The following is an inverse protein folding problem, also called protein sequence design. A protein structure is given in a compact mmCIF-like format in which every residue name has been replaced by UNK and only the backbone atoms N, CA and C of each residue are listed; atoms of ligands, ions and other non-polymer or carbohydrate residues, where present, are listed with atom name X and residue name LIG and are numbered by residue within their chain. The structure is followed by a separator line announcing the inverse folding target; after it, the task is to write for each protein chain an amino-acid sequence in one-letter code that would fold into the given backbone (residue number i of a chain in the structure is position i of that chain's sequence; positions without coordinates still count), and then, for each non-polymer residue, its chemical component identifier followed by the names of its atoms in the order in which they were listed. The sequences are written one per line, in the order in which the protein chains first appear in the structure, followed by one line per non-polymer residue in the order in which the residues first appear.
data_IF_686440383353
#
_entry.id   IF_686440383353
#
_cell.length_a   1.000
_cell.length_b   1.000
_cell.length_c   1.000
_cell.angle_alpha   90.00
_cell.angle_beta   90.00
_cell.angle_gamma   90.00
#
_symmetry.space_group_name_H-M   'P 1'
#
loop_
_entity.id
_entity.type
_entity.pdbx_description
1 polymer ?
#
# COMPACT_ATOMS: atom_id res chain seq x y z
N UNK A 1 -10.78 -5.15 10.35
CA UNK A 1 -11.40 -4.82 9.25
C UNK A 1 -10.97 -5.46 7.85
N UNK A 2 -9.94 -5.35 7.27
CA UNK A 2 -9.62 -5.85 5.91
C UNK A 2 -10.10 -6.82 5.25
N UNK A 3 -10.14 -7.25 6.40
CA UNK A 3 -10.41 -8.98 6.29
C UNK A 3 -11.54 -9.25 6.09
N UNK A 4 -12.47 -8.55 6.49
CA UNK A 4 -13.85 -9.16 6.77
C UNK A 4 -14.64 -9.28 5.04
N UNK A 5 -15.86 -9.80 5.10
CA UNK A 5 -16.23 -10.11 3.67
C UNK A 5 -16.92 -8.50 3.29
N UNK A 6 -17.56 -8.09 3.78
CA UNK A 6 -18.51 -6.52 3.57
C UNK A 6 -18.33 -5.06 4.11
N UNK A 7 -18.64 -4.44 3.90
CA UNK A 7 -18.31 -3.06 4.21
C UNK A 7 -18.42 -3.16 5.74
N UNK A 8 -19.72 -3.19 5.79
CA UNK A 8 -20.55 -3.09 6.86
C UNK A 8 -19.73 -3.65 8.44
N UNK A 9 -19.49 -4.96 8.26
CA UNK A 9 -18.43 -5.94 8.85
C UNK A 9 -17.25 -5.22 9.07
N UNK A 10 -16.63 -4.64 8.20
CA UNK A 10 -15.63 -3.94 8.22
C UNK A 10 -15.58 -2.73 9.48
N UNK A 11 -16.53 -2.00 9.26
CA UNK A 11 -16.67 -0.14 9.84
C UNK A 11 -16.93 -1.11 11.13
N UNK A 12 -18.10 -2.24 11.43
CA UNK A 12 -18.10 -2.58 13.02
C UNK A 12 -16.43 -3.25 13.58
N UNK A 13 -16.23 -3.69 12.88
CA UNK A 13 -14.61 -4.31 13.20
C UNK A 13 -13.36 -2.95 13.53
N UNK A 14 -13.77 -1.82 13.02
CA UNK A 14 -13.03 -0.87 13.00
C UNK A 14 -13.63 -0.69 14.29
N UNK A 15 -14.83 -0.02 14.43
CA UNK A 15 -15.10 0.20 15.65
C UNK A 15 -15.22 -0.33 16.97
N UNK A 16 -15.06 -1.58 17.25
CA UNK A 16 -14.37 -2.84 18.11
C UNK A 16 -12.87 -2.33 18.24
N UNK A 17 -12.01 -1.80 17.46
CA UNK A 17 -10.90 -1.71 17.26
C UNK A 17 -10.78 -0.29 17.94
N UNK A 18 -10.95 0.83 17.63
CA UNK A 18 -11.29 1.90 18.24
C UNK A 18 -10.89 1.78 19.68
N UNK A 19 -12.36 1.24 20.11
CA UNK A 19 -13.13 0.83 21.57
C UNK A 19 -11.92 0.13 22.19
N UNK A 20 -11.18 -0.98 21.51
CA UNK A 20 -9.89 -1.45 22.35
C UNK A 20 -9.13 -0.85 22.55
N UNK A 21 -8.99 -0.08 21.78
CA UNK A 21 -7.42 1.61 22.14
C UNK A 21 -7.98 2.72 22.97
N UNK A 22 -9.31 3.15 22.56
CA UNK A 22 -9.83 4.24 23.68
C UNK A 22 -8.97 4.71 24.80
N UNK A 23 -8.75 3.54 26.04
CA UNK A 23 -8.06 3.58 27.21
C UNK A 23 -6.63 3.68 27.10
N UNK A 24 -5.79 2.51 26.21
CA UNK A 24 -4.32 2.02 26.35
C UNK A 24 -3.68 2.92 25.44
N UNK A 25 -4.17 3.60 23.82
CA UNK A 25 -3.71 4.57 23.10
C UNK A 25 -4.65 5.00 22.80
N UNK A 26 -5.32 6.54 23.63
CA UNK A 26 -6.22 7.14 22.96
C UNK A 26 -6.18 7.95 21.60
N UNK A 27 -4.70 8.16 21.13
CA UNK A 27 -4.14 8.82 20.03
C UNK A 27 -4.37 7.88 19.16
N UNK A 28 -3.86 6.65 18.98
CA UNK A 28 -3.78 5.86 17.86
C UNK A 28 -5.13 5.36 17.51
N UNK A 29 -6.70 5.50 18.58
CA UNK A 29 -7.90 5.46 19.06
C UNK A 29 -8.24 6.25 17.71
N UNK A 30 -8.09 7.91 18.30
CA UNK A 30 -8.66 9.14 17.34
C UNK A 30 -8.01 8.89 16.27
N UNK A 31 -7.20 8.60 16.03
CA UNK A 31 -5.99 8.55 14.62
C UNK A 31 -6.68 7.48 13.96
N UNK A 32 -7.37 6.31 13.98
CA UNK A 32 -8.02 5.45 13.61
C UNK A 32 -9.47 5.65 13.03
N UNK A 33 -10.35 6.04 13.84
CA UNK A 33 -11.10 6.63 14.18
C UNK A 33 -11.58 7.78 12.68
N UNK A 34 -10.29 8.28 12.59
CA UNK A 34 -10.09 9.75 11.42
C UNK A 34 -10.31 8.96 10.52
N UNK A 35 -8.59 8.14 9.96
CA UNK A 35 -8.47 7.86 8.47
C UNK A 35 -8.48 6.50 8.54
N UNK A 36 -8.63 5.92 9.50
CA UNK A 36 -8.61 4.40 8.83
C UNK A 36 -10.04 4.49 7.49
N UNK A 37 -11.44 5.11 7.88
CA UNK A 37 -12.67 4.75 6.56
C UNK A 37 -12.22 4.99 5.71
N UNK A 38 -10.87 5.69 5.14
CA UNK A 38 -10.44 6.09 3.80
C UNK A 38 -10.19 4.59 3.24
N UNK A 39 -9.31 4.29 3.74
CA UNK A 39 -8.78 2.55 3.28
C UNK A 39 -10.01 1.86 2.95
N UNK A 40 -11.08 1.57 4.00
CA UNK A 40 -12.58 0.93 3.32
C UNK A 40 -13.11 0.97 2.05
N UNK A 41 -12.67 2.05 1.40
CA UNK A 41 -13.00 2.13 -0.27
C UNK A 41 -12.72 1.21 -0.91
N UNK A 42 -11.80 0.42 -0.71
CA UNK A 42 -11.72 -0.61 -1.34
C UNK A 42 -12.73 -2.28 -1.33
N UNK A 43 -13.36 -1.95 -0.55
CA UNK A 43 -14.69 -2.48 -0.82
C UNK A 43 -15.76 -2.81 -1.44
N UNK A 44 -15.44 -1.37 -2.33
CA UNK A 44 -16.14 -0.80 -3.77
C UNK A 44 -15.95 -1.44 -4.87
N UNK A 45 -14.58 -2.25 -4.69
CA UNK A 45 -13.83 -2.87 -5.39
C UNK A 45 -14.57 -4.80 -6.06
N UNK A 46 -14.13 -5.41 -6.77
CA UNK A 46 -14.85 -6.77 -6.79
C UNK A 46 -13.87 -7.35 -5.81
N UNK A 47 -14.28 -8.68 -5.12
CA UNK A 47 -13.64 -9.21 -3.10
C UNK A 47 -12.02 -9.70 -4.53
N UNK A 48 -12.39 -10.84 -5.89
CA UNK A 48 -10.10 -10.84 -5.82
C UNK A 48 -9.69 -9.69 -6.16
N UNK A 49 -10.40 -8.51 -6.31
CA UNK A 49 -9.06 -7.09 -6.28
C UNK A 49 -8.68 -7.17 -4.57
N UNK A 50 -9.70 -6.88 -3.92
CA UNK A 50 -9.33 -6.71 -2.46
C UNK A 50 -8.17 -6.89 -2.33
N UNK A 51 -7.98 -8.50 -2.16
CA UNK A 51 -6.42 -8.68 -1.39
C UNK A 51 -5.22 -8.04 -2.04
N UNK A 52 -5.42 -7.68 -3.22
CA UNK A 52 -4.10 -6.93 -3.61
C UNK A 52 -3.92 -5.31 -3.73
N UNK A 53 -5.38 -5.20 -3.20
CA UNK A 53 -5.42 -3.32 -3.15
C UNK A 53 -5.40 -2.77 -1.77
N UNK A 54 -6.17 -3.86 -0.83
CA UNK A 54 -5.68 -3.00 0.67
C UNK A 54 -4.59 -2.74 0.87
N UNK A 55 -3.40 -2.96 0.70
CA UNK A 55 -2.05 -2.96 1.42
C UNK A 55 -1.52 -2.76 0.49
N UNK A 56 -0.13 -1.91 0.67
CA UNK A 56 0.30 -1.24 0.44
C UNK A 56 2.28 -1.71 0.47
N UNK A 57 1.87 -3.11 0.58
CA UNK A 57 2.80 -3.99 0.10
C UNK A 57 3.75 -4.16 -0.99
N UNK A 58 2.98 -4.41 -1.91
CA UNK A 58 4.02 -4.52 -3.40
C UNK A 58 4.55 -3.43 -3.36
N UNK A 59 4.18 -1.96 -3.42
CA UNK A 59 4.68 -0.77 -3.09
C UNK A 59 6.31 -0.38 -2.48
N UNK A 60 5.71 -1.38 -1.35
CA UNK A 60 6.63 -0.89 -0.21
C UNK A 60 8.00 -2.19 -0.63
N UNK A 61 7.67 -3.17 -1.02
CA UNK A 61 8.65 -4.01 -1.19
C UNK A 61 9.54 -4.05 -2.51
N UNK A 62 8.84 -3.80 -4.01
CA UNK A 62 9.01 -3.45 -5.09
C UNK A 62 10.08 -2.73 -5.56
N UNK A 63 8.97 -1.57 -4.84
CA UNK A 63 9.76 0.27 -5.15
C UNK A 63 10.74 0.85 -4.06
N UNK A 64 9.86 1.14 -2.86
CA UNK A 64 10.41 1.50 -2.16
C UNK A 64 11.63 1.14 -1.19
N UNK A 65 11.66 -0.52 -0.70
CA UNK A 65 12.74 -1.05 -0.52
C UNK A 65 14.00 -0.77 -1.43
N UNK A 66 13.78 -0.61 -2.84
CA UNK A 66 14.87 -1.05 -3.90
C UNK A 66 15.61 0.74 -3.74
N UNK A 67 14.49 2.02 -3.50
CA UNK A 67 14.87 3.25 -3.45
C UNK A 67 15.88 3.35 -2.66
N UNK A 68 15.59 2.85 -1.01
CA UNK A 68 16.10 2.67 -0.04
C UNK A 68 17.14 1.86 -0.09
N UNK A 69 17.65 1.06 -0.90
CA UNK A 69 18.72 0.34 -1.24
C UNK A 69 19.93 0.98 -1.96
N UNK A 70 19.33 1.30 -3.03
CA UNK A 70 20.10 2.20 -3.82
C UNK A 70 21.00 3.65 -2.77
N UNK A 71 19.50 4.49 -2.40
CA UNK A 71 20.12 5.34 -1.85
C UNK A 71 20.75 5.25 -0.70
N UNK A 72 20.95 4.37 0.42
CA UNK A 72 21.51 4.39 1.40
C UNK A 72 23.01 3.90 1.15
N UNK A 73 23.69 3.12 0.23
CA UNK A 73 24.46 3.19 -0.56
C UNK A 73 25.74 4.35 -0.87
N UNK A 74 25.15 5.27 -1.14
CA UNK A 74 25.23 6.79 -1.86
C UNK A 74 25.57 7.73 -0.30
N UNK A 75 24.39 7.60 0.73
CA UNK A 75 25.04 8.05 2.11
C UNK A 75 24.42 9.68 1.66
N UNK A 76 25.62 9.98 1.17
CA UNK A 76 25.41 12.13 0.67
C UNK A 76 25.32 11.98 -0.05
N UNK A 77 24.26 12.93 -0.96
CA UNK A 77 24.16 13.51 -2.75
C UNK A 77 24.81 14.73 -2.92
N UNK A 78 25.53 15.15 -3.54
CA UNK A 78 26.13 16.15 -3.79
C UNK A 78 25.03 17.57 -4.29
N UNK A 79 24.02 16.98 -4.69
CA UNK A 79 22.88 17.80 -5.03
C UNK A 79 21.47 17.13 -5.15
N UNK A 80 20.00 17.67 -4.82
CA UNK A 80 18.81 17.22 -5.30
C UNK A 80 18.68 16.77 -6.84
N UNK A 81 19.41 17.25 -7.60
CA UNK A 81 19.60 16.56 -8.61
C UNK A 81 20.36 15.57 -8.82
N UNK A 82 21.02 15.06 -8.59
CA UNK A 82 21.92 13.67 -8.03
C UNK A 82 21.23 12.94 -7.53
N UNK A 83 20.47 13.03 -6.74
CA UNK A 83 19.44 12.19 -6.19
C UNK A 83 18.38 11.83 -6.59
N UNK A 84 17.68 12.79 -7.13
CA UNK A 84 16.60 12.64 -8.59
C UNK A 84 16.93 11.73 -9.63
N UNK A 85 17.98 12.04 -10.09
CA UNK A 85 19.05 11.25 -11.73
C UNK A 85 19.14 9.66 -10.77
N UNK A 86 19.05 9.71 -10.00
CA UNK A 86 19.21 8.16 -9.06
C UNK A 86 18.06 7.24 -9.18
N UNK A 87 17.31 8.41 -8.38
CA UNK A 87 15.37 7.68 -8.27
C UNK A 87 14.91 7.36 -9.56
N UNK A 88 15.39 8.34 -10.09
CA UNK A 88 14.38 8.33 -11.98
C UNK A 88 15.31 7.19 -12.29
N UNK A 89 16.02 7.23 -12.43
CA UNK A 89 17.02 5.73 -13.06
C UNK A 89 16.33 4.19 -12.30
N UNK A 90 16.55 4.41 -11.29
CA UNK A 90 15.86 3.25 -10.38
C UNK A 90 14.27 2.98 -10.73
N UNK A 91 13.38 3.85 -10.89
CA UNK A 91 11.61 3.85 -11.07
C UNK A 91 11.77 3.32 -12.78
N UNK A 92 12.90 3.80 -13.49
CA UNK A 92 12.83 3.30 -15.03
C UNK A 92 13.40 1.97 -15.55
N UNK A 93 14.48 1.05 -14.32
CA UNK A 93 14.51 0.25 -13.78
C UNK A 93 13.70 -0.55 -13.53
N UNK A 94 12.72 -0.21 -12.79
CA UNK A 94 11.44 -0.76 -12.33
C UNK A 94 10.36 -1.17 -13.46
N UNK A 95 10.05 -0.04 -14.21
CA UNK A 95 9.14 0.09 -15.13
C UNK A 95 9.54 -1.31 -16.25
N UNK A 96 10.71 -0.62 -16.50
CA UNK A 96 11.03 -1.97 -17.96
C UNK A 96 10.65 -3.52 -17.60
N UNK A 97 11.78 -3.70 -16.24
CA UNK A 97 11.11 -4.76 -15.71
C UNK A 97 9.65 -5.66 -15.86
N UNK A 98 8.75 -4.69 -15.47
CA UNK A 98 7.41 -4.57 -15.52
C UNK A 98 6.82 -4.52 -16.72
N UNK A 99 7.50 -4.10 -17.73
CA UNK A 99 7.11 -4.17 -18.92
C UNK A 99 7.09 -5.40 -19.43
N UNK A 100 7.88 -5.84 -19.25
CA UNK A 100 8.40 -7.34 -19.97
C UNK A 100 7.90 -8.34 -19.19
N UNK A 101 7.30 -8.52 -17.99
CA UNK A 101 7.17 -9.44 -17.49
C UNK A 101 5.76 -9.26 -18.09
N UNK A 102 5.54 -11.19 -17.77
CA UNK A 102 4.18 -11.79 -18.61
C UNK A 102 2.86 -12.18 -17.50
N UNK A 103 3.10 -11.55 -16.32
CA UNK A 103 2.34 -11.39 -15.43
C UNK A 103 1.29 -10.98 -14.87
N UNK A 104 0.59 -10.56 -14.94
CA UNK A 104 -0.37 -8.83 -14.71
C UNK A 104 -0.23 -9.28 -13.15
N UNK A 105 -0.12 -7.70 -12.50
CA UNK A 105 -0.04 -7.82 -11.15
C UNK A 105 -2.05 -7.63 -10.63
N UNK A 106 -2.56 -6.86 -11.85
CA UNK A 106 -3.91 -7.03 -11.42
C UNK A 106 -4.80 -7.52 -12.64
N UNK A 107 -5.65 -8.22 -12.74
CA UNK A 107 -6.63 -8.24 -14.25
C UNK A 107 -8.14 -7.65 -13.53
N UNK A 108 -8.09 -6.76 -14.28
CA UNK A 108 -9.25 -5.96 -14.12
C UNK A 108 -10.53 -6.86 -14.68
N UNK A 109 -10.16 -7.63 -15.54
CA UNK A 109 -11.39 -8.46 -15.98
C UNK A 109 -11.73 -9.92 -15.45
N UNK A 110 -13.00 -9.77 -15.02
CA UNK A 110 -13.34 -11.41 -14.55
C UNK A 110 -12.83 -12.32 -15.42
N UNK A 111 -11.73 -13.56 -14.77
CA UNK A 111 -11.38 -14.94 -15.71
C UNK A 111 -12.67 -15.30 -14.68
N UNK A 112 -13.74 -15.39 -15.09
CA UNK A 112 -14.64 -16.56 -14.60
C UNK A 112 -13.45 -17.71 -14.94
N UNK A 113 -13.70 -18.62 -14.00
CA UNK A 113 -13.05 -19.86 -13.93
C UNK A 113 -13.35 -20.28 -12.22
#
# INVERSE_FOLDING_TARGET
MWNASTLAKAETALAEIVASYRTSAPKLAAWLEENAPEGLAVFTLPEHHRRRLRTSNPMERSVQQELKRRTVKVRVFPSDDALLRLVSAVLVEIDEKWASETKAYIKWECQNA
#
